data_IF_697644705715
#
_entry.id   IF_697644705715
#
_cell.length_a   1.000
_cell.length_b   1.000
_cell.length_c   1.000
_cell.angle_alpha   90.00
_cell.angle_beta   90.00
_cell.angle_gamma   90.00
#
_symmetry.space_group_name_H-M   'P 1'
#
loop_
_entity.id
_entity.type
_entity.pdbx_description
1 polymer ?
#
# COMPACT_ATOMS: atom_id res chain seq x y z
N UNK A 1 2.38 -6.31 12.96
CA UNK A 1 2.86 -4.69 12.20
C UNK A 1 1.94 -3.61 11.81
N UNK A 2 1.87 -2.20 12.50
CA UNK A 2 1.11 -1.17 12.39
C UNK A 2 0.85 -1.04 10.44
N UNK A 3 1.76 -0.92 9.93
CA UNK A 3 1.67 -0.35 8.17
C UNK A 3 0.49 -1.59 7.50
N UNK A 4 1.07 -2.80 7.99
CA UNK A 4 0.07 -3.83 7.28
C UNK A 4 -1.39 -3.77 7.51
N UNK A 5 -1.45 -3.45 8.84
CA UNK A 5 -3.18 -3.22 9.86
C UNK A 5 -3.76 -1.97 9.17
N UNK A 6 -2.58 -1.28 8.68
CA UNK A 6 -3.42 0.17 8.15
C UNK A 6 -3.98 0.13 6.71
N UNK A 7 -2.92 -0.55 5.91
CA UNK A 7 -3.27 -1.14 4.45
C UNK A 7 -4.53 -2.47 4.47
N UNK A 8 -4.78 -2.97 5.17
CA UNK A 8 -5.41 -3.75 5.32
C UNK A 8 -7.50 -3.37 5.08
N UNK A 9 -7.30 -1.89 5.74
CA UNK A 9 -8.15 -1.39 6.07
C UNK A 9 -8.34 -0.05 5.19
N UNK A 10 -7.32 -0.14 4.39
CA UNK A 10 -7.53 1.22 3.31
C UNK A 10 -6.09 0.79 2.24
N UNK A 11 -7.27 -0.49 1.68
CA UNK A 11 -6.67 -1.25 0.53
C UNK A 11 -5.96 -0.31 -0.90
N UNK A 12 -5.96 1.20 -0.36
CA UNK A 12 -5.87 1.85 -1.93
C UNK A 12 -4.57 2.59 -1.36
N UNK A 13 -3.10 2.84 -1.10
CA UNK A 13 -2.46 3.57 -0.57
C UNK A 13 -1.34 4.43 -1.02
N UNK A 14 -0.91 5.20 -0.56
CA UNK A 14 0.37 6.40 -1.07
C UNK A 14 1.36 6.51 0.30
N UNK A 15 2.30 6.15 -0.16
CA UNK A 15 3.73 6.04 1.14
C UNK A 15 3.20 6.97 1.57
N UNK A 16 3.71 8.51 1.20
CA UNK A 16 3.52 9.57 1.85
C UNK A 16 2.91 9.88 2.82
N UNK A 17 1.31 9.46 2.45
CA UNK A 17 0.16 9.29 3.30
C UNK A 17 0.19 8.59 4.51
N UNK A 18 0.74 7.19 4.24
CA UNK A 18 1.00 6.47 5.50
C UNK A 18 1.56 6.37 6.77
N UNK A 19 2.97 7.44 5.50
CA UNK A 19 4.16 7.64 6.85
C UNK A 19 3.73 9.20 7.42
N UNK A 20 2.76 9.68 7.10
CA UNK A 20 1.82 10.97 7.89
C UNK A 20 1.50 10.23 9.16
N UNK A 21 0.26 9.80 8.49
CA UNK A 21 -0.47 9.28 9.54
C UNK A 21 -0.35 7.95 10.11
N UNK A 22 0.80 7.10 10.05
CA UNK A 22 1.83 6.40 11.51
C UNK A 22 2.73 6.95 11.59
N UNK A 23 2.75 8.22 11.75
CA UNK A 23 4.02 9.15 12.01
C UNK A 23 5.44 8.31 12.00
N UNK A 24 5.62 7.66 10.66
CA UNK A 24 6.67 7.01 10.50
C UNK A 24 7.82 7.50 9.15
N UNK A 25 9.21 7.44 9.18
CA UNK A 25 9.84 8.04 8.29
C UNK A 25 9.43 7.69 6.59
N UNK A 26 9.21 7.90 5.66
CA UNK A 26 9.06 7.70 4.21
C UNK A 26 9.67 6.23 3.63
N UNK A 27 10.99 5.71 4.23
CA UNK A 27 11.73 5.06 3.87
C UNK A 27 11.75 3.40 4.34
N UNK A 28 10.75 4.07 5.66
CA UNK A 28 10.31 2.96 6.56
C UNK A 28 9.30 2.27 5.88
N UNK A 29 8.14 2.60 5.77
CA UNK A 29 7.24 2.79 5.31
C UNK A 29 7.30 1.92 3.35
N UNK A 30 8.15 2.42 3.38
CA UNK A 30 8.74 2.42 1.25
C UNK A 30 9.34 1.05 1.55
N UNK A 31 10.06 0.72 2.49
CA UNK A 31 10.39 -0.84 2.16
C UNK A 31 9.89 -1.65 2.68
N UNK A 32 9.01 -1.35 3.78
CA UNK A 32 7.74 -2.44 4.19
C UNK A 32 6.44 -2.82 2.93
N UNK A 33 6.24 -1.71 2.16
CA UNK A 33 5.58 -1.40 0.45
C UNK A 33 6.16 -2.22 -0.24
N UNK A 34 7.33 -1.90 -0.52
CA UNK A 34 8.38 -2.74 -1.47
C UNK A 34 7.93 -4.19 -0.85
N UNK A 35 8.00 -4.47 0.28
CA UNK A 35 8.46 -5.89 0.52
C UNK A 35 7.13 -6.72 0.39
N UNK A 36 6.02 -5.86 1.01
CA UNK A 36 4.51 -6.29 0.29
C UNK A 36 4.65 -6.25 -0.93
N UNK A 37 4.63 -6.01 -1.93
CA UNK A 37 5.31 -5.89 -3.45
C UNK A 37 5.34 -6.92 -4.37
N UNK A 38 6.83 -6.91 -3.75
CA UNK A 38 7.79 -8.55 -3.71
C UNK A 38 7.34 -9.57 -3.35
N UNK A 39 6.13 -9.96 -2.14
CA UNK A 39 5.48 -10.95 -2.07
C UNK A 39 4.29 -10.57 -2.97
N UNK A 40 3.69 -10.41 -3.78
CA UNK A 40 2.60 -10.22 -4.70
C UNK A 40 1.24 -9.78 -3.99
N UNK A 41 1.31 -8.92 -2.72
CA UNK A 41 -0.01 -8.63 -2.19
C UNK A 41 -0.15 -7.13 -2.37
N UNK A 42 0.89 -6.41 -2.42
CA UNK A 42 0.47 -5.04 -3.41
C UNK A 42 0.71 -4.63 -4.88
N UNK A 43 0.07 -4.16 -5.70
CA UNK A 43 0.38 -3.83 -7.02
C UNK A 43 0.58 -2.48 -6.97
N UNK A 44 1.11 -2.12 -7.92
CA UNK A 44 1.82 -0.49 -7.97
C UNK A 44 0.65 0.00 -9.12
N UNK A 45 -0.46 0.64 -9.09
CA UNK A 45 -1.34 0.83 -10.04
C UNK A 45 -1.08 1.95 -10.94
N UNK A 46 -0.04 2.69 -11.01
CA UNK A 46 0.58 3.20 -11.88
C UNK A 46 1.85 3.63 -12.22
N UNK A 47 2.32 3.61 -13.58
CA UNK A 47 4.07 4.10 -13.98
C UNK A 47 4.04 5.74 -13.55
N UNK A 48 3.67 6.17 -13.18
CA UNK A 48 3.50 7.71 -12.87
C UNK A 48 4.62 7.91 -11.66
N UNK A 49 5.88 8.81 -12.12
CA UNK A 49 6.58 8.67 -10.69
C UNK A 49 6.63 9.28 -9.48
N UNK A 50 5.77 10.60 -9.71
CA UNK A 50 4.91 11.52 -8.38
C UNK A 50 3.88 11.02 -7.66
N UNK A 51 2.54 9.74 -8.36
CA UNK A 51 2.05 10.18 -7.56
C UNK A 51 1.18 8.20 -7.59
N UNK A 52 2.79 7.51 -7.45
CA UNK A 52 2.24 6.02 -7.16
C UNK A 52 1.44 6.08 -6.06
N UNK A 53 0.02 5.55 -6.73
CA UNK A 53 -0.74 4.70 -5.80
C UNK A 53 -0.28 3.05 -5.48
N UNK A 54 -0.26 2.12 -4.98
CA UNK A 54 -0.61 0.82 -4.41
C UNK A 54 -1.96 0.52 -3.73
N UNK A 55 -2.31 -0.45 -4.47
CA UNK A 55 -3.65 -1.36 -3.95
C UNK A 55 -3.12 -2.90 -3.80
N UNK A 56 -4.14 -3.01 -3.16
CA UNK A 56 -4.49 -4.40 -2.63
C UNK A 56 -5.14 -5.12 -3.14
N UNK A 57 -4.93 -5.73 -4.77
CA UNK A 57 -5.71 -5.86 -5.45
C UNK A 57 -6.51 -7.38 -5.52
N UNK A 58 -5.56 -8.06 -4.85
CA UNK A 58 -6.56 -9.43 -4.32
C UNK A 58 -7.48 -9.21 -3.54
N UNK A 59 -7.16 -8.35 -2.32
CA UNK A 59 -8.74 -7.98 -1.54
C UNK A 59 -9.96 -7.05 -1.89
N UNK A 60 -9.24 -6.30 -2.70
CA UNK A 60 -10.43 -5.32 -3.20
C UNK A 60 -11.27 -6.59 -4.45
N UNK A 61 -10.80 -7.67 -4.94
CA UNK A 61 -11.51 -8.43 -5.82
C UNK A 61 -12.13 -9.02 -4.86
N UNK A 62 -12.06 -9.70 -3.68
CA UNK A 62 -12.53 -10.31 -2.90
C UNK A 62 -14.31 -9.53 -3.22
N UNK A 63 -14.14 -8.39 -2.96
CA UNK A 63 -15.34 -7.10 -2.23
C UNK A 63 -16.14 -6.92 -3.94
N UNK A 64 -15.06 -6.96 -5.17
CA UNK A 64 -15.99 -6.88 -6.62
C UNK A 64 -16.73 -8.30 -7.03
N UNK A 65 -15.99 -9.23 -6.24
CA UNK A 65 -17.25 -10.23 -6.57
C UNK A 65 -18.37 -10.73 -6.12
N UNK A 66 -19.54 -9.84 -6.47
CA UNK A 66 -20.82 -9.37 -6.16
C UNK A 66 -21.64 -9.08 -6.73
#
# INVERSE_FOLDING_TARGET
MLVYKYIEKNPIIKIPSVANELGYSFNTVAKVVEAMVGCGILKQANNQSRHRHFIYEDYVKIFDMV
#
